data_IF_359208478206
#
_entry.id   IF_359208478206
#
_cell.length_a   1.000
_cell.length_b   1.000
_cell.length_c   1.000
_cell.angle_alpha   90.00
_cell.angle_beta   90.00
_cell.angle_gamma   90.00
#
_symmetry.space_group_name_H-M   'P 1'
#
loop_
_entity.id
_entity.type
_entity.pdbx_description
1 polymer ?
#
# COMPACT_ATOMS: atom_id res chain seq x y z
N UNK A 1 39.48 -48.13 22.66
CA UNK A 1 39.29 -47.25 22.72
C UNK A 1 39.28 -46.30 20.60
N UNK A 2 37.91 -45.95 20.55
CA UNK A 2 37.47 -45.72 19.12
C UNK A 2 36.82 -44.35 19.34
N UNK A 3 37.72 -43.38 18.31
CA UNK A 3 37.20 -41.70 18.49
C UNK A 3 36.12 -41.80 17.58
N UNK A 4 34.78 -41.71 17.97
CA UNK A 4 34.20 -41.06 17.69
C UNK A 4 33.86 -39.64 16.68
N UNK A 5 34.28 -39.62 15.72
CA UNK A 5 34.15 -38.12 15.06
C UNK A 5 32.79 -37.91 14.99
N UNK A 6 32.65 -36.64 15.74
CA UNK A 6 31.32 -35.89 15.00
C UNK A 6 31.11 -34.94 14.10
N UNK A 7 30.56 -35.56 13.17
CA UNK A 7 30.68 -34.43 12.09
C UNK A 7 29.84 -33.88 12.42
N UNK A 8 30.11 -32.06 12.16
CA UNK A 8 29.62 -31.01 11.71
C UNK A 8 28.78 -30.56 10.81
N UNK A 9 27.72 -31.83 10.98
CA UNK A 9 27.40 -30.90 9.42
C UNK A 9 25.99 -29.69 9.86
N UNK A 10 26.37 -28.96 9.40
CA UNK A 10 26.00 -27.81 9.49
C UNK A 10 24.73 -27.67 8.34
N UNK A 11 23.64 -27.81 9.32
CA UNK A 11 22.06 -27.68 8.34
C UNK A 11 22.17 -26.39 7.70
N UNK A 12 21.63 -27.07 6.08
CA UNK A 12 21.73 -26.27 5.12
C UNK A 12 20.21 -25.88 5.01
N UNK A 13 19.91 -24.66 5.38
CA UNK A 13 18.74 -24.22 5.28
C UNK A 13 17.98 -23.91 3.94
N UNK A 14 18.97 -23.53 3.32
CA UNK A 14 18.60 -23.22 1.29
C UNK A 14 18.41 -24.81 1.21
N UNK A 15 18.85 -25.69 1.07
CA UNK A 15 17.84 -26.96 0.93
C UNK A 15 17.28 -27.37 1.71
N UNK A 16 16.52 -26.84 2.91
CA UNK A 16 15.13 -27.04 3.33
C UNK A 16 14.04 -26.18 2.45
N UNK A 17 14.41 -24.87 2.06
CA UNK A 17 13.45 -24.01 1.68
C UNK A 17 13.05 -24.83 0.05
N UNK A 18 14.08 -25.28 -0.90
CA UNK A 18 13.74 -25.68 -2.03
C UNK A 18 12.99 -27.08 -1.83
N UNK A 19 13.06 -27.75 -0.34
CA UNK A 19 11.92 -29.12 0.01
C UNK A 19 10.89 -28.66 0.40
N UNK A 20 10.01 -27.53 0.42
CA UNK A 20 9.29 -26.63 0.13
C UNK A 20 8.19 -26.94 -0.66
N UNK A 21 8.93 -26.62 -1.68
CA UNK A 21 8.31 -26.47 -3.06
C UNK A 21 7.29 -27.12 -3.92
N UNK A 22 7.28 -28.43 -3.10
CA UNK A 22 6.40 -29.63 -3.58
C UNK A 22 4.91 -29.59 -2.48
N UNK A 23 4.16 -29.26 -2.62
CA UNK A 23 2.42 -29.62 -2.52
C UNK A 23 2.46 -30.60 -1.76
N UNK A 24 2.49 -30.29 -0.36
CA UNK A 24 1.98 -31.31 0.82
C UNK A 24 1.21 -30.89 1.80
N UNK A 25 -0.09 -31.38 1.81
CA UNK A 25 -0.96 -30.77 3.01
C UNK A 25 -0.29 -30.32 4.23
N UNK A 26 -1.08 -28.88 4.60
CA UNK A 26 -0.33 -28.58 5.97
C UNK A 26 -1.40 -29.45 7.05
N UNK A 27 -0.19 -30.04 7.27
CA UNK A 27 -0.77 -31.05 8.41
C UNK A 27 -0.72 -30.35 9.61
N UNK A 28 -2.07 -29.88 10.13
CA UNK A 28 -2.00 -29.18 11.93
C UNK A 28 -1.31 -30.58 12.95
N UNK A 29 -0.10 -29.54 12.88
CA UNK A 29 0.50 -29.91 13.84
C UNK A 29 0.11 -29.95 15.03
N UNK A 30 -0.70 -29.07 15.89
CA UNK A 30 -1.38 -29.13 17.04
C UNK A 30 -2.76 -30.51 17.01
N UNK A 31 -3.29 -30.68 15.99
CA UNK A 31 -3.62 -32.04 15.87
C UNK A 31 -3.20 -32.98 15.83
N UNK A 32 -1.74 -33.10 15.33
CA UNK A 32 -1.04 -34.88 15.18
C UNK A 32 -0.35 -34.66 17.04
N UNK A 33 0.18 -33.83 17.53
CA UNK A 33 0.23 -34.13 18.91
C UNK A 33 -0.31 -34.41 19.75
N UNK A 34 -1.76 -33.68 19.94
CA UNK A 34 -2.60 -33.64 20.83
C UNK A 34 -2.27 -31.92 21.25
N UNK A 35 -3.37 -31.23 21.64
CA UNK A 35 -3.15 -29.78 22.51
C UNK A 35 -2.15 -29.88 23.25
N UNK A 36 -3.16 -30.65 24.76
CA UNK A 36 -2.22 -30.18 25.54
C UNK A 36 -0.61 -30.53 25.46
N UNK A 37 -0.15 -31.58 25.08
CA UNK A 37 0.95 -31.92 24.79
C UNK A 37 1.59 -30.81 23.70
N UNK A 38 1.28 -30.37 22.89
CA UNK A 38 1.78 -28.88 22.13
C UNK A 38 2.15 -28.22 22.95
N UNK A 39 1.05 -27.79 24.03
CA UNK A 39 1.57 -26.53 24.86
C UNK A 39 2.27 -26.73 25.85
N UNK A 40 2.17 -27.65 26.39
CA UNK A 40 3.47 -28.45 27.08
C UNK A 40 4.80 -28.03 26.49
N UNK A 41 4.84 -28.62 25.40
CA UNK A 41 6.19 -28.38 24.53
C UNK A 41 6.70 -26.61 23.86
N UNK A 42 5.56 -26.21 24.11
CA UNK A 42 5.70 -24.75 23.43
C UNK A 42 5.98 -24.15 24.91
N UNK A 43 5.21 -24.00 25.85
CA UNK A 43 5.67 -23.35 27.72
C UNK A 43 7.56 -23.75 27.83
N UNK A 44 7.50 -24.92 27.37
CA UNK A 44 8.77 -25.22 27.73
C UNK A 44 10.24 -24.44 26.64
N UNK A 45 10.03 -24.57 25.83
CA UNK A 45 10.71 -23.67 24.39
C UNK A 45 10.64 -22.95 24.62
N UNK A 46 9.34 -21.90 25.56
CA UNK A 46 9.39 -20.78 25.65
C UNK A 46 10.05 -20.13 27.24
N UNK A 47 9.88 -21.11 27.83
CA UNK A 47 10.40 -20.98 29.23
C UNK A 47 12.77 -20.94 29.22
N UNK A 48 12.78 -22.28 28.44
CA UNK A 48 14.25 -22.05 27.69
C UNK A 48 14.96 -21.03 27.09
N UNK A 49 13.77 -20.48 26.19
CA UNK A 49 14.42 -19.09 25.42
C UNK A 49 14.14 -17.88 25.83
N UNK A 50 13.26 -17.83 27.21
CA UNK A 50 13.23 -16.46 28.18
C UNK A 50 14.11 -16.59 28.98
N UNK A 51 14.62 -17.59 29.26
CA UNK A 51 15.69 -17.74 30.38
C UNK A 51 16.66 -18.48 30.17
N UNK A 52 17.96 -18.02 29.27
CA UNK A 52 18.57 -18.69 28.48
C UNK A 52 19.93 -18.79 29.31
N UNK A 53 20.23 -19.89 29.63
CA UNK A 53 21.55 -20.15 30.07
C UNK A 53 23.00 -19.47 29.87
N UNK A 54 23.88 -19.16 30.52
CA UNK A 54 25.01 -18.88 30.31
C UNK A 54 25.91 -17.50 30.89
N UNK A 55 26.49 -16.98 29.70
CA UNK A 55 27.66 -15.41 30.81
C UNK A 55 26.71 -14.56 30.70
N UNK A 56 26.91 -13.35 31.05
CA UNK A 56 25.95 -12.10 30.78
C UNK A 56 25.88 -11.63 29.67
N UNK A 57 27.15 -11.67 28.95
CA UNK A 57 26.96 -11.06 27.65
C UNK A 57 26.28 -11.77 26.24
N UNK A 58 26.33 -13.54 26.81
CA UNK A 58 25.74 -14.26 25.63
C UNK A 58 24.39 -14.00 26.37
N UNK A 59 23.41 -14.01 27.56
CA UNK A 59 22.36 -13.39 27.15
C UNK A 59 21.97 -12.27 26.74
N UNK A 60 22.84 -11.30 26.72
CA UNK A 60 22.31 -9.70 26.40
C UNK A 60 22.49 -10.14 24.58
N UNK A 61 23.03 -10.77 23.74
CA UNK A 61 23.47 -11.03 22.81
C UNK A 61 21.86 -12.05 22.38
N UNK A 62 21.57 -12.95 22.97
CA UNK A 62 20.17 -13.98 23.36
C UNK A 62 19.19 -12.83 23.04
N UNK A 63 18.80 -11.80 24.13
CA UNK A 63 17.56 -11.35 24.35
C UNK A 63 17.83 -9.97 22.97
N UNK A 64 18.73 -9.69 22.91
CA UNK A 64 18.95 -8.84 21.43
C UNK A 64 18.23 -9.50 19.81
N UNK A 65 18.41 -10.50 20.07
CA UNK A 65 18.23 -11.51 18.80
C UNK A 65 16.49 -11.64 19.12
N UNK A 66 15.97 -11.59 20.19
CA UNK A 66 14.71 -12.04 20.23
C UNK A 66 13.91 -11.02 20.44
N UNK A 67 14.49 -9.88 20.62
CA UNK A 67 13.95 -8.01 20.51
C UNK A 67 13.65 -7.96 18.76
N UNK A 68 15.26 -8.07 18.22
CA UNK A 68 15.89 -7.84 16.45
C UNK A 68 14.16 -8.86 15.83
N UNK A 69 14.26 -10.13 16.14
CA UNK A 69 13.02 -11.22 15.76
C UNK A 69 11.85 -10.13 15.77
N UNK A 70 11.11 -9.97 16.95
CA UNK A 70 9.88 -9.19 16.99
C UNK A 70 9.81 -8.06 16.35
N UNK A 71 11.24 -7.27 15.66
CA UNK A 71 11.06 -6.29 14.81
C UNK A 71 11.56 -6.91 13.30
N UNK A 72 10.93 -7.96 13.29
CA UNK A 72 10.64 -8.22 11.60
C UNK A 72 11.95 -8.66 11.20
N UNK A 73 13.38 -8.45 12.11
CA UNK A 73 15.20 -8.59 11.19
C UNK A 73 14.38 -10.36 10.86
N UNK A 74 14.66 -10.19 9.20
CA UNK A 74 14.75 -11.76 8.56
C UNK A 74 15.60 -12.30 9.10
N UNK A 75 16.54 -12.09 9.51
CA UNK A 75 18.27 -12.46 10.40
C UNK A 75 17.71 -13.05 11.39
N UNK A 76 17.28 -12.27 12.34
CA UNK A 76 17.30 -12.96 13.83
C UNK A 76 15.72 -13.64 13.80
N UNK A 77 14.72 -13.81 12.95
CA UNK A 77 13.58 -14.58 12.95
C UNK A 77 14.32 -15.77 12.73
N UNK A 78 14.93 -16.06 11.34
CA UNK A 78 16.04 -17.57 11.13
C UNK A 78 16.79 -17.97 12.45
N UNK A 79 17.30 -17.16 13.24
CA UNK A 79 18.08 -17.37 14.42
C UNK A 79 17.41 -17.77 15.62
N UNK A 80 16.17 -17.35 15.32
CA UNK A 80 14.96 -17.75 16.87
C UNK A 80 14.48 -19.01 16.29
N UNK A 81 13.95 -19.29 15.05
CA UNK A 81 13.72 -20.33 14.58
C UNK A 81 14.78 -21.87 14.72
N UNK A 82 15.96 -21.26 14.51
CA UNK A 82 16.97 -22.28 14.98
C UNK A 82 17.01 -22.68 16.47
N UNK A 83 16.97 -21.73 17.65
CA UNK A 83 17.38 -21.64 19.05
C UNK A 83 15.89 -22.65 18.96
N UNK A 84 14.79 -22.53 18.28
CA UNK A 84 13.67 -23.49 18.84
C UNK A 84 14.22 -24.77 18.62
N UNK A 85 14.67 -25.09 17.37
CA UNK A 85 14.36 -26.74 16.46
C UNK A 85 15.86 -27.10 17.49
N UNK A 86 16.62 -25.90 18.11
CA UNK A 86 17.92 -26.71 18.72
C UNK A 86 17.29 -27.07 20.78
N UNK A 87 16.59 -26.71 20.92
CA UNK A 87 15.69 -27.08 22.32
C UNK A 87 15.05 -27.72 21.74
N UNK A 88 14.12 -28.16 21.03
CA UNK A 88 13.30 -29.75 20.80
C UNK A 88 14.43 -30.52 20.13
N UNK A 89 15.11 -30.48 20.13
CA UNK A 89 16.29 -31.53 19.79
C UNK A 89 17.73 -31.93 20.52
N UNK A 90 17.90 -31.01 21.58
CA UNK A 90 18.61 -31.32 22.64
C UNK A 90 17.42 -32.04 23.70
N UNK A 91 16.17 -31.28 24.06
CA UNK A 91 15.67 -32.00 25.44
C UNK A 91 14.64 -32.97 24.75
N UNK A 92 14.97 -33.44 23.11
CA UNK A 92 13.76 -34.56 22.55
C UNK A 92 12.91 -34.33 23.12
N UNK A 93 12.47 -33.38 22.79
CA UNK A 93 10.91 -33.28 22.70
C UNK A 93 9.62 -33.46 22.47
N UNK A 94 10.15 -33.83 21.02
CA UNK A 94 9.62 -34.60 19.86
C UNK A 94 10.18 -35.47 18.79
N UNK A 95 9.70 -36.02 17.99
CA UNK A 95 10.19 -37.06 17.10
C UNK A 95 10.95 -36.26 16.46
N UNK A 96 12.30 -36.61 15.41
CA UNK A 96 12.96 -36.04 14.53
C UNK A 96 12.28 -35.68 13.43
N UNK A 97 11.43 -36.78 12.80
CA UNK A 97 10.62 -36.20 11.44
C UNK A 97 9.58 -35.27 11.73
N UNK A 98 9.26 -34.37 12.87
CA UNK A 98 8.64 -33.06 13.07
C UNK A 98 9.16 -32.30 13.95
N UNK A 99 10.18 -31.96 13.94
CA UNK A 99 10.72 -31.18 14.54
C UNK A 99 10.53 -30.13 13.88
N UNK A 100 10.61 -29.86 12.65
CA UNK A 100 10.67 -28.77 11.99
C UNK A 100 9.47 -27.32 11.87
N UNK A 101 8.07 -28.57 11.44
CA UNK A 101 6.89 -28.33 11.50
C UNK A 101 6.29 -27.60 12.91
N UNK A 102 6.96 -28.28 14.08
CA UNK A 102 6.71 -28.21 15.61
C UNK A 102 7.27 -26.47 15.27
N UNK A 103 8.78 -26.66 15.14
CA UNK A 103 9.10 -25.03 14.90
C UNK A 103 8.84 -24.38 14.63
N UNK A 104 8.37 -24.66 13.53
CA UNK A 104 7.51 -23.53 12.08
C UNK A 104 6.29 -22.89 13.39
N UNK A 105 5.45 -24.17 13.79
CA UNK A 105 4.11 -23.42 14.59
C UNK A 105 4.45 -22.80 15.98
N UNK A 106 5.44 -23.12 16.99
CA UNK A 106 5.62 -22.68 18.03
C UNK A 106 6.45 -21.04 18.11
N UNK A 107 7.20 -20.78 16.81
CA UNK A 107 7.54 -19.71 16.16
C UNK A 107 6.37 -18.95 15.57
N UNK A 108 5.25 -19.63 15.08
CA UNK A 108 3.97 -18.27 14.79
C UNK A 108 3.46 -18.01 16.01
N UNK A 109 2.96 -18.64 16.87
CA UNK A 109 2.36 -18.74 18.00
C UNK A 109 3.20 -17.98 19.13
N UNK A 110 4.00 -17.66 19.22
CA UNK A 110 4.89 -16.84 20.36
C UNK A 110 5.62 -15.76 19.70
N UNK A 111 6.19 -16.28 18.51
CA UNK A 111 7.00 -14.56 17.74
C UNK A 111 6.52 -13.85 16.78
N UNK A 112 5.61 -14.93 16.26
CA UNK A 112 4.72 -14.39 14.86
C UNK A 112 3.46 -13.82 15.00
N UNK A 113 3.11 -13.87 13.44
CA UNK A 113 1.44 -13.39 13.64
C UNK A 113 0.04 -14.35 14.36
N UNK A 114 0.67 -15.66 14.68
CA UNK A 114 -0.35 -16.76 14.83
C UNK A 114 -0.66 -17.44 13.53
N UNK A 115 -2.30 -17.38 13.46
CA UNK A 115 -2.54 -18.03 12.44
C UNK A 115 -2.86 -16.81 11.04
N UNK A 116 -2.08 -15.85 11.33
CA UNK A 116 -2.54 -14.74 10.16
C UNK A 116 -0.60 -14.92 9.38
N UNK A 117 -0.07 -15.34 10.30
CA UNK A 117 1.33 -15.15 9.41
C UNK A 117 1.41 -15.44 7.77
N UNK A 118 1.27 -16.39 7.51
CA UNK A 118 1.02 -17.04 6.30
C UNK A 118 0.23 -15.60 5.31
N UNK A 119 -0.79 -15.74 5.77
CA UNK A 119 -1.70 -15.06 4.93
C UNK A 119 -0.84 -12.98 4.88
N UNK A 120 0.00 -12.77 5.79
CA UNK A 120 0.47 -11.22 5.83
C UNK A 120 1.90 -11.53 4.91
N UNK A 121 2.31 -12.92 4.83
CA UNK A 121 4.01 -12.82 4.01
C UNK A 121 2.77 -13.27 2.78
N UNK A 122 1.59 -13.62 2.15
CA UNK A 122 1.44 -14.06 0.87
C UNK A 122 0.77 -12.53 -0.19
N UNK A 123 2.15 -12.72 -1.33
CA UNK A 123 1.66 -11.31 -1.81
C UNK A 123 0.65 -11.07 -2.98
N UNK A 124 -0.17 -11.85 -2.85
CA UNK A 124 -1.59 -11.68 -3.35
C UNK A 124 -2.69 -10.93 -2.74
N UNK A 125 -2.67 -11.53 -1.22
CA UNK A 125 -3.12 -10.17 -0.60
C UNK A 125 -3.03 -8.86 -0.42
N UNK A 126 -3.86 -8.16 -0.21
CA UNK A 126 -3.59 -7.06 -0.17
C UNK A 126 -4.46 -6.12 1.73
N UNK A 127 -5.26 -6.68 1.76
CA UNK A 127 -5.89 -6.60 3.33
C UNK A 127 -6.18 -7.67 4.08
N UNK A 128 -6.25 -7.58 5.65
CA UNK A 128 -6.39 -8.88 6.08
C UNK A 128 -7.53 -8.29 7.56
N UNK A 129 -8.41 -8.55 7.42
CA UNK A 129 -9.43 -8.36 8.61
C UNK A 129 -9.60 -9.69 9.58
N UNK A 130 -9.23 -8.93 11.24
CA UNK A 130 -9.61 -10.36 12.18
C UNK A 130 -10.89 -9.29 12.72
N UNK A 131 -11.50 -10.11 12.77
CA UNK A 131 -12.65 -9.57 13.29
C UNK A 131 -13.21 -10.51 14.98
N UNK A 132 -12.42 -10.66 15.73
CA UNK A 132 -11.97 -11.69 16.42
C UNK A 132 -11.82 -12.98 16.32
N UNK A 133 -11.46 -13.70 17.33
CA UNK A 133 -10.53 -15.19 17.48
C UNK A 133 -11.48 -16.00 16.32
N UNK A 134 -12.07 -15.70 15.67
CA UNK A 134 -13.23 -16.50 15.12
C UNK A 134 -13.49 -16.18 13.79
N UNK A 135 -12.60 -14.98 13.38
CA UNK A 135 -13.41 -14.16 11.95
C UNK A 135 -12.40 -14.15 11.52
N UNK A 136 -11.76 -14.29 10.65
CA UNK A 136 -10.54 -13.75 9.63
C UNK A 136 -11.32 -13.66 7.85
N UNK A 137 -10.84 -12.44 7.38
CA UNK A 137 -11.67 -12.75 5.84
C UNK A 137 -9.99 -11.36 5.81
N UNK A 138 -10.03 -11.93 4.18
CA UNK A 138 -8.94 -11.15 3.18
C UNK A 138 -9.47 -10.99 2.14
N UNK A 139 -8.59 -9.34 1.37
CA UNK A 139 -8.64 -9.31 0.58
C UNK A 139 -8.16 -9.78 -0.98
N UNK A 140 -7.95 -10.55 -1.96
CA UNK A 140 -7.30 -11.16 -2.71
C UNK A 140 -7.56 -10.76 -4.27
N UNK A 141 -6.67 -9.87 -4.48
CA UNK A 141 -7.09 -9.35 -6.23
C UNK A 141 -8.64 -8.37 -6.02
N UNK A 142 -9.01 -8.18 -4.99
CA UNK A 142 -10.41 -7.35 -4.92
C UNK A 142 -11.48 -8.18 -4.35
N UNK A 143 -11.11 -9.17 -4.32
CA UNK A 143 -12.22 -10.63 -3.83
C UNK A 143 -11.75 -10.77 -2.23
N UNK A 144 -13.06 -10.63 -1.52
CA UNK A 144 -13.02 -10.66 0.09
C UNK A 144 -13.71 -12.20 0.53
N UNK A 145 -12.48 -12.78 0.80
CA UNK A 145 -12.42 -14.73 1.17
C UNK A 145 -12.23 -14.35 2.92
N UNK A 146 -13.64 -15.80 3.43
CA UNK A 146 -13.48 -15.63 4.51
C UNK A 146 -12.45 -16.76 4.24
N UNK A 147 -11.21 -16.86 5.68
CA UNK A 147 -10.48 -18.12 5.85
C UNK A 147 -10.88 -18.75 7.08
N UNK A 148 -10.82 -19.99 7.00
CA UNK A 148 -11.66 -21.30 8.04
C UNK A 148 -10.34 -21.40 9.17
N UNK A 149 -9.28 -20.61 9.50
CA UNK A 149 -8.24 -20.53 10.33
C UNK A 149 -8.82 -19.30 11.34
N UNK A 150 -8.79 -19.73 12.70
CA UNK A 150 -9.18 -18.94 13.82
C UNK A 150 -8.09 -18.87 14.88
N UNK A 151 -7.94 -17.65 15.68
CA UNK A 151 -6.72 -18.01 17.00
C UNK A 151 -8.00 -18.74 17.58
N UNK A 152 -7.04 -18.83 19.19
CA UNK A 152 -7.32 -19.91 20.47
C UNK A 152 -8.58 -19.06 20.94
N UNK A 153 -8.25 -17.60 21.04
CA UNK A 153 -8.73 -17.04 21.96
C UNK A 153 -9.23 -15.09 21.36
N UNK A 154 -9.78 -14.35 22.07
CA UNK A 154 -9.50 -13.11 22.20
C UNK A 154 -8.12 -12.67 23.08
N UNK A 155 -7.65 -12.82 23.44
CA UNK A 155 -6.50 -12.80 24.23
C UNK A 155 -5.28 -12.90 23.39
N UNK A 156 -5.31 -13.94 22.58
CA UNK A 156 -4.48 -14.57 21.68
C UNK A 156 -4.52 -13.39 20.40
N UNK A 157 -5.48 -12.93 19.82
CA UNK A 157 -5.83 -11.42 18.89
C UNK A 157 -4.92 -10.40 20.05
N UNK A 158 -4.92 -10.30 21.11
CA UNK A 158 -4.41 -9.19 21.52
C UNK A 158 -3.12 -9.02 21.57
N UNK A 159 -2.89 -10.17 21.70
CA UNK A 159 -1.36 -10.55 21.86
C UNK A 159 -0.59 -10.42 20.94
N UNK A 160 -0.91 -10.45 19.58
CA UNK A 160 -0.69 -10.29 18.68
C UNK A 160 -1.23 -8.61 17.89
N UNK A 161 -1.98 -8.22 18.45
CA UNK A 161 -1.79 -6.74 18.28
C UNK A 161 -0.88 -6.21 19.17
N UNK A 162 -0.12 -6.39 20.51
CA UNK A 162 0.60 -5.48 21.30
C UNK A 162 1.83 -5.97 20.04
N UNK A 163 2.36 -7.63 19.78
CA UNK A 163 3.33 -7.43 18.77
C UNK A 163 3.62 -6.27 17.74
N UNK A 164 2.72 -6.84 16.75
CA UNK A 164 2.62 -5.59 15.78
C UNK A 164 2.96 -4.37 16.10
N UNK A 165 2.31 -3.63 16.98
CA UNK A 165 2.41 -2.22 17.45
C UNK A 165 3.88 -1.60 18.11
N UNK A 166 4.39 -2.76 18.80
CA UNK A 166 5.71 -2.70 19.33
C UNK A 166 7.07 -1.76 18.71
N UNK A 167 6.36 -2.18 17.36
CA UNK A 167 7.17 -1.16 16.06
C UNK A 167 7.59 0.17 16.12
N UNK A 168 6.38 1.04 16.31
CA UNK A 168 5.98 2.28 16.66
C UNK A 168 6.10 2.91 18.27
N UNK A 169 6.06 2.22 18.64
CA UNK A 169 6.72 2.87 20.09
C UNK A 169 5.18 2.89 20.82
N UNK A 170 3.70 2.61 20.20
CA UNK A 170 2.63 3.00 20.76
C UNK A 170 1.56 1.73 21.66
N UNK A 171 1.02 1.96 22.58
CA UNK A 171 0.38 1.15 23.08
C UNK A 171 -0.83 1.09 23.07
N UNK A 172 -1.67 -0.09 23.28
CA UNK A 172 -3.19 -0.38 23.41
C UNK A 172 -3.68 -0.79 24.54
N UNK A 173 -4.49 0.07 25.28
CA UNK A 173 -4.81 -0.55 26.33
C UNK A 173 -6.47 -0.34 26.63
N UNK A 174 -7.22 -0.46 27.49
CA UNK A 174 -8.57 -0.10 27.95
C UNK A 174 -8.41 1.58 28.02
N UNK A 175 -7.65 2.30 28.37
CA UNK A 175 -7.91 3.44 28.34
C UNK A 175 -7.47 4.05 26.85
N UNK A 176 -7.02 3.41 26.26
CA UNK A 176 -6.13 3.90 24.84
C UNK A 176 -6.35 2.51 24.14
N UNK A 177 -7.86 2.58 23.82
CA UNK A 177 -8.15 1.47 23.45
C UNK A 177 -8.14 1.36 21.42
N UNK A 178 -7.85 2.20 20.81
CA UNK A 178 -7.61 2.19 19.24
C UNK A 178 -5.92 3.00 19.03
N UNK A 179 -5.44 2.25 18.28
CA UNK A 179 -4.40 2.12 17.45
C UNK A 179 -4.42 2.47 16.17
N UNK A 180 -3.29 3.24 15.14
CA UNK A 180 -2.74 3.22 14.07
C UNK A 180 -1.80 3.45 14.00
N UNK A 181 -0.80 2.10 13.26
CA UNK A 181 0.41 2.44 13.63
C UNK A 181 0.48 1.85 11.87
N UNK A 182 2.10 2.11 11.63
CA UNK A 182 3.03 0.95 10.39
C UNK A 182 3.89 0.42 11.06
N UNK A 183 3.67 -1.05 9.99
CA UNK A 183 4.50 -2.05 10.61
C UNK A 183 5.83 -2.05 9.50
N UNK A 184 7.31 -2.17 10.02
CA UNK A 184 7.64 -2.58 9.43
C UNK A 184 8.51 -2.63 7.86
N UNK A 185 7.31 -3.16 7.49
CA UNK A 185 6.93 -3.47 5.71
C UNK A 185 6.71 -2.05 5.45
N UNK A 186 5.83 -1.10 6.40
CA UNK A 186 5.05 0.05 5.47
C UNK A 186 4.11 -0.23 5.49
N UNK A 187 3.12 -1.66 5.86
CA UNK A 187 1.91 -2.15 5.75
C UNK A 187 1.48 -1.02 7.29
N UNK A 188 -0.25 -0.51 6.79
CA UNK A 188 -0.97 0.10 7.87
C UNK A 188 -1.37 -0.90 8.71
N UNK A 189 -2.21 -0.74 10.38
CA UNK A 189 -2.30 -1.48 11.25
C UNK A 189 -3.12 -0.48 11.77
N UNK A 190 -4.77 -0.77 11.77
CA UNK A 190 -5.63 -0.28 12.81
C UNK A 190 -5.77 -1.38 13.69
N UNK A 191 -5.72 -1.48 14.61
CA UNK A 191 -6.03 -2.17 15.65
C UNK A 191 -7.25 -1.41 16.73
N UNK A 192 -8.31 -2.26 17.45
CA UNK A 192 -9.48 -1.70 18.42
C UNK A 192 -9.48 -2.64 18.87
N UNK A 193 -9.48 -2.58 20.49
CA UNK A 193 -10.24 -3.73 21.55
C UNK A 193 -11.54 -2.66 22.52
N UNK A 194 -11.73 -3.84 23.40
CA UNK A 194 -12.81 -3.46 24.14
C UNK A 194 -11.93 -2.20 25.10
N UNK A 195 -12.76 -1.16 25.72
CA UNK A 195 -14.77 -0.99 25.63
C UNK A 195 -14.79 -0.27 24.33
N UNK A 196 -13.80 0.24 23.30
CA UNK A 196 -14.83 1.16 22.43
C UNK A 196 -15.07 -0.08 21.69
N UNK A 197 -14.72 -1.40 21.08
CA UNK A 197 -15.24 -2.23 20.70
C UNK A 197 -15.75 -3.40 21.17
N UNK A 198 -17.00 -4.48 20.73
CA UNK A 198 -17.18 -5.63 21.78
C UNK A 198 -16.04 -6.77 21.78
N UNK A 199 -15.25 -6.69 20.85
CA UNK A 199 -14.05 -7.48 20.99
C UNK A 199 -12.42 -7.03 19.91
N UNK A 200 -11.32 -7.80 20.31
CA UNK A 200 -10.60 -7.27 19.42
C UNK A 200 -10.82 -7.25 17.92
N UNK A 201 -9.88 -5.91 17.18
CA UNK A 201 -10.45 -6.10 15.58
C UNK A 201 -8.81 -6.19 14.93
N UNK A 202 -8.43 -6.37 14.37
CA UNK A 202 -7.07 -5.52 13.69
C UNK A 202 -7.74 -5.80 12.10
N UNK A 203 -6.76 -4.80 11.43
CA UNK A 203 -7.48 -4.28 9.63
C UNK A 203 -5.86 -4.19 9.51
N UNK A 204 -5.12 -5.11 8.65
CA UNK A 204 -3.65 -4.38 8.17
C UNK A 204 -4.37 -4.32 6.13
N UNK A 205 -3.71 -3.30 5.73
CA UNK A 205 -3.55 -2.84 4.66
C UNK A 205 -2.12 -3.27 4.55
N UNK A 206 -2.13 -4.10 3.12
CA UNK A 206 -0.45 -4.73 3.10
C UNK A 206 0.59 -3.38 2.20
N UNK A 207 1.27 -2.89 2.05
CA UNK A 207 2.10 -2.47 1.62
C UNK A 207 2.86 -2.90 0.15
N UNK A 208 2.47 -2.46 -1.07
CA UNK A 208 2.92 -2.82 -1.91
C UNK A 208 2.73 -4.30 -2.80
N UNK A 209 1.46 -5.05 -2.68
CA UNK A 209 0.48 -6.16 -2.56
C UNK A 209 0.56 -6.65 -4.33
N UNK A 210 0.23 -5.89 -5.09
CA UNK A 210 0.72 -6.12 -6.86
C UNK A 210 1.74 -4.89 -7.30
N UNK A 211 2.22 -6.33 -7.60
CA UNK A 211 3.58 -5.68 -9.00
C UNK A 211 3.23 -4.97 -9.99
N UNK A 212 3.62 -3.36 -9.87
CA UNK A 212 3.19 -2.45 -10.79
C UNK A 212 4.28 -2.44 -12.16
N UNK A 213 3.45 -3.39 -13.15
CA UNK A 213 4.20 -3.21 -14.86
C UNK A 213 3.51 -2.91 -15.68
N UNK A 214 3.10 -3.00 -17.05
CA UNK A 214 2.55 -2.38 -18.36
C UNK A 214 1.33 -4.07 -18.39
N UNK A 215 2.41 -4.59 -18.48
CA UNK A 215 1.85 -6.21 -18.34
C UNK A 215 0.89 -6.75 -17.66
N UNK A 216 1.17 -6.60 -16.49
CA UNK A 216 0.46 -6.98 -15.15
C UNK A 216 -0.98 -5.71 -15.42
N UNK A 217 -1.00 -4.58 -15.52
CA UNK A 217 -1.88 -3.99 -16.34
C UNK A 217 -3.17 -4.18 -16.99
N UNK A 218 -2.34 -4.89 -18.00
CA UNK A 218 -3.35 -5.15 -19.09
C UNK A 218 -3.91 -6.47 -19.05
N UNK A 219 -3.02 -7.63 -17.96
CA UNK A 219 -3.30 -9.07 -17.46
C UNK A 219 -4.48 -8.80 -16.89
N UNK A 220 -4.18 -7.70 -15.96
CA UNK A 220 -5.83 -7.63 -14.88
C UNK A 220 -6.84 -6.36 -15.33
N UNK A 221 -6.43 -6.83 -16.57
CA UNK A 221 -7.87 -6.10 -17.64
C UNK A 221 -8.03 -4.46 -17.21
N UNK A 222 -7.03 -3.72 -16.75
CA UNK A 222 -7.17 -2.41 -15.83
C UNK A 222 -7.50 -1.56 -16.78
N UNK A 223 -6.18 -1.85 -17.75
CA UNK A 223 -5.98 -0.51 -19.48
C UNK A 223 -5.80 -1.48 -20.31
N UNK A 224 -5.95 -1.03 -21.56
CA UNK A 224 -5.20 -1.78 -22.85
C UNK A 224 -3.92 -0.96 -23.43
N UNK A 225 -2.88 -2.23 -23.99
CA UNK A 225 -1.61 -1.39 -24.76
C UNK A 225 -1.48 0.11 -24.76
N UNK A 226 -2.61 0.32 -25.73
CA UNK A 226 -2.97 1.46 -26.42
C UNK A 226 -3.23 2.66 -25.08
N UNK A 227 -3.75 2.55 -24.35
CA UNK A 227 -3.88 3.34 -23.63
C UNK A 227 -3.00 3.45 -22.44
N UNK A 228 -2.52 2.47 -22.41
CA UNK A 228 -0.72 2.89 -21.43
C UNK A 228 0.31 3.67 -22.11
N UNK A 229 0.33 3.33 -23.94
CA UNK A 229 0.78 4.40 -24.59
C UNK A 229 0.38 5.89 -24.67
N UNK A 230 -0.79 5.68 -24.80
CA UNK A 230 -1.71 7.01 -24.60
C UNK A 230 -1.03 7.79 -23.39
N UNK A 231 -1.17 7.08 -21.39
CA UNK A 231 -1.30 8.11 -20.89
C UNK A 231 0.37 8.10 -20.93
N UNK A 232 1.24 7.35 -21.36
CA UNK A 232 2.98 7.72 -21.03
C UNK A 232 3.07 9.23 -22.08
N UNK A 233 2.83 9.26 -23.15
CA UNK A 233 2.74 10.57 -23.94
C UNK A 233 2.31 11.69 -23.27
N UNK A 234 0.81 11.60 -22.43
CA UNK A 234 0.40 12.65 -21.69
C UNK A 234 1.30 12.77 -20.55
N UNK A 235 1.99 11.91 -19.78
CA UNK A 235 3.15 12.32 -19.03
C UNK A 235 4.29 13.17 -19.48
N UNK A 236 4.96 12.49 -20.43
CA UNK A 236 5.69 12.98 -21.39
C UNK A 236 5.76 14.65 -21.64
N UNK A 237 4.64 14.79 -22.18
CA UNK A 237 4.33 16.01 -22.18
C UNK A 237 3.83 16.70 -21.48
N UNK A 238 3.93 16.60 -20.03
CA UNK A 238 3.93 16.99 -19.04
C UNK A 238 1.98 17.51 -18.84
N UNK A 239 1.33 16.90 -18.92
CA UNK A 239 -0.23 17.21 -19.19
C UNK A 239 -0.40 17.20 -17.50
N UNK A 240 -0.88 18.28 -16.59
CA UNK A 240 -1.77 18.14 -15.20
C UNK A 240 -2.42 17.35 -14.68
N UNK A 241 -2.45 16.10 -14.26
CA UNK A 241 -3.30 15.22 -14.28
C UNK A 241 -4.33 14.72 -12.87
N UNK A 242 -5.45 14.86 -12.62
CA UNK A 242 -5.92 14.31 -11.73
C UNK A 242 -6.48 12.49 -11.65
N UNK A 243 -6.35 11.66 -10.83
CA UNK A 243 -6.46 10.46 -11.25
C UNK A 243 -7.95 10.38 -9.88
N UNK A 244 -8.62 10.12 -9.89
CA UNK A 244 -9.92 10.14 -9.34
C UNK A 244 -10.40 8.74 -8.78
N UNK A 245 -11.27 8.36 -8.18
CA UNK A 245 -11.91 6.92 -8.31
C UNK A 245 -12.60 6.75 -6.68
N UNK A 246 -13.30 5.64 -6.33
CA UNK A 246 -13.37 5.79 -5.15
C UNK A 246 -12.41 4.56 -3.95
N UNK A 247 -12.19 5.19 -2.58
CA UNK A 247 -11.56 3.64 -2.19
C UNK A 247 -11.11 2.85 -2.76
N UNK A 248 -9.42 2.35 -2.53
CA UNK A 248 -9.20 0.86 -2.86
C UNK A 248 -9.56 1.10 -4.25
N UNK A 249 -9.97 1.91 -5.39
CA UNK A 249 -9.94 1.70 -6.82
C UNK A 249 -8.53 1.54 -7.27
N UNK A 250 -7.48 1.74 -6.72
CA UNK A 250 -6.17 1.63 -6.96
C UNK A 250 -5.61 3.16 -7.84
N UNK A 251 -5.92 4.24 -7.19
CA UNK A 251 -5.62 5.23 -7.68
C UNK A 251 -3.81 5.72 -7.13
N UNK A 252 -3.76 5.28 -5.98
CA UNK A 252 -2.02 5.23 -5.69
C UNK A 252 -1.47 4.78 -6.64
N UNK A 253 -2.03 3.26 -7.02
CA UNK A 253 -1.03 1.82 -7.51
C UNK A 253 -0.39 2.65 -9.19
N UNK A 254 -2.05 3.25 -9.70
CA UNK A 254 -1.69 3.77 -10.99
C UNK A 254 -1.19 5.27 -11.17
N UNK A 255 -0.51 6.23 -10.21
CA UNK A 255 0.13 7.26 -9.98
C UNK A 255 1.84 6.95 -9.54
N UNK A 256 2.25 5.60 -9.04
CA UNK A 256 2.98 5.12 -8.94
C UNK A 256 3.59 4.77 -10.58
N UNK A 257 2.64 4.30 -11.25
CA UNK A 257 2.78 3.91 -12.72
C UNK A 257 3.22 4.42 -13.86
N UNK A 258 2.27 5.62 -13.46
CA UNK A 258 2.63 7.20 -14.14
C UNK A 258 3.90 7.85 -14.17
N UNK A 259 4.51 7.42 -12.28
CA UNK A 259 5.35 8.43 -12.34
C UNK A 259 7.46 7.55 -12.73
N UNK A 260 6.80 6.34 -13.37
CA UNK A 260 7.62 5.97 -14.36
C UNK A 260 8.23 6.57 -15.96
N UNK A 261 7.29 7.01 -16.31
CA UNK A 261 7.49 7.84 -17.38
C UNK A 261 7.92 9.46 -17.44
N UNK A 262 8.00 10.24 -16.18
CA UNK A 262 8.45 11.28 -16.07
C UNK A 262 9.76 10.94 -16.52
N UNK A 263 10.19 11.88 -17.12
CA UNK A 263 11.93 12.54 -17.76
C UNK A 263 12.57 12.03 -16.00
N UNK A 264 13.52 11.79 -16.23
CA UNK A 264 14.57 11.08 -15.17
C UNK A 264 15.06 12.82 -14.74
N UNK A 265 15.09 13.78 -15.26
CA UNK A 265 15.84 14.78 -15.18
C UNK A 265 15.11 15.93 -14.46
N UNK A 266 13.71 16.09 -14.61
CA UNK A 266 12.94 16.41 -13.47
C UNK A 266 12.85 16.45 -12.18
N UNK A 267 13.23 17.85 -11.39
CA UNK A 267 13.12 17.11 -9.85
C UNK A 267 11.90 17.00 -9.70
N UNK A 268 11.31 15.79 -8.68
CA UNK A 268 10.00 15.59 -8.36
C UNK A 268 10.03 16.37 -7.01
N UNK A 269 9.39 16.99 -6.47
CA UNK A 269 8.54 17.40 -5.22
C UNK A 269 6.73 16.41 -4.65
N UNK A 270 7.26 15.42 -4.01
CA UNK A 270 6.30 14.80 -3.34
C UNK A 270 5.57 15.40 -1.75
N UNK A 271 4.10 14.80 -2.22
CA UNK A 271 3.72 15.67 -1.14
C UNK A 271 2.44 14.40 -0.66
N UNK A 272 2.91 13.68 0.34
CA UNK A 272 1.80 12.47 0.83
C UNK A 272 0.95 13.01 2.28
N UNK A 273 -0.35 12.83 2.66
CA UNK A 273 -0.48 12.66 3.96
C UNK A 273 0.33 11.73 5.01
N UNK A 274 0.57 10.30 4.20
CA UNK A 274 1.71 9.25 4.87
C UNK A 274 2.02 8.66 3.37
N UNK A 275 3.62 8.40 3.85
CA UNK A 275 4.14 7.77 2.61
C UNK A 275 3.96 6.51 2.20
N UNK A 276 3.53 6.97 1.37
CA UNK A 276 3.00 5.24 0.67
C UNK A 276 3.56 5.10 -0.70
N UNK A 277 4.28 6.29 -1.55
CA UNK A 277 4.87 6.10 -2.72
C UNK A 277 6.58 5.56 -2.53
N UNK A 278 6.92 6.29 -1.54
CA UNK A 278 8.10 5.59 -1.40
C UNK A 278 9.24 5.93 -2.61
N UNK A 279 9.37 7.33 -3.55
CA UNK A 279 9.54 7.06 -4.43
C UNK A 279 11.29 7.59 -3.76
N UNK A 280 11.51 8.06 -3.47
CA UNK A 280 13.21 8.31 -2.63
C UNK A 280 13.72 6.56 -2.73
N UNK A 281 13.19 5.74 -1.88
CA UNK A 281 13.74 4.43 -2.13
C UNK A 281 13.48 3.50 -3.52
N UNK A 282 12.36 3.77 -4.35
CA UNK A 282 12.63 2.84 -5.14
C UNK A 282 13.56 3.75 -6.69
N UNK A 283 13.22 4.80 -6.47
CA UNK A 283 14.27 5.88 -7.33
C UNK A 283 15.47 6.61 -6.86
N UNK A 284 16.51 6.24 -5.94
CA UNK A 284 17.42 6.92 -4.99
C UNK A 284 18.34 7.36 -6.38
N UNK A 285 18.71 7.14 -7.81
CA UNK A 285 19.00 7.73 -8.84
C UNK A 285 18.40 9.38 -9.25
N UNK A 286 17.39 9.30 -9.04
CA UNK A 286 16.40 10.42 -9.03
C UNK A 286 16.36 11.90 -8.22
N UNK A 287 16.33 13.16 -8.64
CA UNK A 287 16.05 13.77 -7.86
C UNK A 287 14.86 14.24 -7.56
N UNK A 288 14.45 13.82 -6.21
CA UNK A 288 13.08 13.62 -5.36
C UNK A 288 13.48 14.04 -3.66
N UNK A 289 12.28 14.66 -3.53
CA UNK A 289 12.19 15.66 -2.53
C UNK A 289 10.69 15.08 -1.72
N UNK A 290 10.73 14.33 -0.62
CA UNK A 290 9.48 13.44 -0.26
C UNK A 290 8.99 14.01 1.26
N UNK A 291 7.60 14.88 1.36
CA UNK A 291 7.39 15.01 2.93
C UNK A 291 5.88 14.44 3.36
N UNK A 292 5.95 14.39 4.20
CA UNK A 292 5.21 13.99 4.95
C UNK A 292 4.19 15.01 6.04
N UNK A 293 2.62 14.70 5.82
CA UNK A 293 2.26 15.58 7.24
C UNK A 293 2.60 14.94 8.32
N UNK A 294 2.42 16.18 9.05
CA UNK A 294 2.69 15.78 10.22
C UNK A 294 1.50 16.86 11.37
N UNK A 295 0.31 16.37 11.15
CA UNK A 295 -0.78 16.85 12.09
C UNK A 295 -1.05 17.00 13.87
N UNK A 296 -0.59 15.97 14.37
CA UNK A 296 -0.54 15.93 15.94
C UNK A 296 1.18 16.20 16.65
N UNK A 297 0.12 16.63 18.13
CA UNK A 297 1.33 17.35 18.72
C UNK A 297 2.52 16.44 19.20
N UNK A 298 3.77 17.12 19.21
CA UNK A 298 4.00 18.28 19.44
C UNK A 298 4.46 18.78 17.76
N UNK A 299 4.26 18.14 16.61
CA UNK A 299 4.67 18.38 15.61
C UNK A 299 3.21 18.68 14.37
N UNK A 300 2.63 20.33 14.47
CA UNK A 300 1.97 20.34 13.32
C UNK A 300 2.40 21.21 12.00
N UNK A 301 2.51 20.28 11.52
CA UNK A 301 2.76 20.74 9.99
C UNK A 301 1.33 19.83 8.62
N UNK A 302 1.02 20.96 8.75
CA UNK A 302 -0.67 20.61 7.34
C UNK A 302 0.05 20.37 5.84
N UNK A 303 -0.85 19.70 5.28
CA UNK A 303 -0.33 19.77 4.00
C UNK A 303 -0.42 21.14 2.99
N UNK A 304 -0.90 22.16 3.44
CA UNK A 304 -0.68 23.47 3.09
C UNK A 304 0.79 23.60 3.14
N UNK A 305 1.17 23.88 4.89
CA UNK A 305 2.36 23.90 4.73
C UNK A 305 3.64 23.63 4.12
N UNK A 306 3.25 22.47 3.65
CA UNK A 306 4.30 21.51 2.83
C UNK A 306 4.56 22.06 1.55
N UNK A 307 2.79 22.42 1.15
CA UNK A 307 3.38 22.97 -0.07
C UNK A 307 4.18 24.11 -0.29
N UNK A 308 4.17 25.14 0.45
CA UNK A 308 4.51 26.42 0.55
C UNK A 308 6.25 26.11 0.83
N UNK A 309 6.21 25.17 1.45
CA UNK A 309 8.02 24.42 1.29
C UNK A 309 8.19 23.90 0.36
N UNK A 310 7.08 23.41 -0.36
CA UNK A 310 7.48 22.42 -1.15
C UNK A 310 8.20 23.86 -2.70
N UNK A 311 7.46 24.71 -3.00
CA UNK A 311 7.57 25.48 -3.43
C UNK A 311 9.01 26.30 -3.66
N UNK A 312 9.45 26.20 -2.20
CA UNK A 312 11.02 26.96 -2.25
C UNK A 312 12.38 25.65 -2.52
N UNK A 313 12.05 23.92 -2.54
CA UNK A 313 13.10 23.47 -2.91
C UNK A 313 12.77 23.43 -4.67
N UNK A 314 12.45 24.44 -5.38
CA UNK A 314 12.23 24.51 -7.00
C UNK A 314 12.11 23.13 -7.50
N UNK A 315 10.90 22.36 -7.11
CA UNK A 315 10.77 21.19 -7.90
C UNK A 315 9.97 21.55 -9.26
N UNK A 316 10.89 20.46 -10.56
CA UNK A 316 9.50 20.99 -11.96
C UNK A 316 8.31 20.39 -12.35
N UNK A 317 7.86 19.43 -11.10
CA UNK A 317 6.54 18.46 -11.15
C UNK A 317 6.71 18.27 -9.76
N UNK A 318 5.02 18.67 -9.20
CA UNK A 318 4.78 17.94 -7.76
C UNK A 318 3.63 17.37 -7.91
N UNK A 319 4.07 16.30 -7.09
CA UNK A 319 3.21 14.69 -6.98
C UNK A 319 2.39 15.21 -5.44
N UNK A 320 1.08 14.34 -5.89
CA UNK A 320 0.60 14.56 -4.66
C UNK A 320 -0.20 13.59 -4.13
N UNK A 321 0.30 12.47 -3.19
CA UNK A 321 -0.63 11.62 -3.00
C UNK A 321 -1.97 11.31 -2.87
N UNK A 322 -2.52 12.26 -2.21
CA UNK A 322 -4.15 12.51 -1.97
C UNK A 322 -4.08 13.86 -1.75
N UNK A 323 -5.44 14.57 -2.11
CA UNK A 323 -6.14 15.78 -1.60
C UNK A 323 -7.17 15.37 -1.32
N UNK A 324 -7.72 15.87 0.26
CA UNK A 324 -8.67 15.80 1.12
C UNK A 324 -9.32 16.63 1.49
N UNK A 325 -8.56 17.98 1.40
CA UNK A 325 -9.22 19.45 1.91
C UNK A 325 -8.59 20.55 1.17
N UNK A 326 -8.40 21.41 1.90
CA UNK A 326 -8.21 23.26 1.47
C UNK A 326 -6.66 23.15 0.78
N UNK A 327 -5.74 22.11 0.88
CA UNK A 327 -4.50 21.73 0.24
C UNK A 327 -4.90 21.85 -1.42
N UNK A 328 -6.09 21.11 -1.88
CA UNK A 328 -6.41 21.36 -2.96
C UNK A 328 -6.05 22.77 -3.71
N UNK A 329 -6.25 24.05 -3.12
CA UNK A 329 -5.85 24.96 -3.20
C UNK A 329 -4.29 25.19 -3.83
N UNK A 330 -3.42 24.74 -2.76
CA UNK A 330 -1.87 24.59 -3.26
C UNK A 330 -1.91 24.06 -4.81
N UNK A 331 -2.60 22.75 -4.78
CA UNK A 331 -2.06 21.67 -6.08
C UNK A 331 -2.64 22.88 -7.32
N UNK A 332 -4.03 23.37 -7.31
CA UNK A 332 -4.54 24.11 -8.63
C UNK A 332 -3.70 25.11 -9.05
N UNK A 333 -2.81 25.86 -7.81
CA UNK A 333 -1.93 27.04 -7.71
C UNK A 333 -0.66 26.33 -8.60
N UNK A 334 0.12 25.64 -7.79
CA UNK A 334 1.38 24.74 -8.67
C UNK A 334 0.99 24.69 -10.05
N UNK A 335 -0.19 23.51 -10.50
CA UNK A 335 -0.48 23.17 -11.55
C UNK A 335 -0.25 24.80 -12.38
N UNK A 336 -0.92 25.82 -12.34
CA UNK A 336 -1.13 27.09 -13.22
C UNK A 336 0.20 27.52 -13.19
N UNK A 337 1.01 27.62 -12.17
CA UNK A 337 2.10 28.62 -11.73
C UNK A 337 3.72 28.15 -12.57
N UNK A 338 3.70 27.20 -13.03
CA UNK A 338 5.38 26.61 -13.71
C UNK A 338 5.28 25.53 -13.22
N UNK A 339 4.48 24.51 -12.63
CA UNK A 339 4.83 22.57 -12.44
C UNK A 339 4.04 22.02 -12.37
N UNK A 340 3.93 21.94 -14.34
CA UNK A 340 3.42 21.33 -15.74
C UNK A 340 3.69 19.76 -15.33
N UNK A 341 2.67 19.50 -15.56
CA UNK A 341 2.99 17.78 -15.36
C UNK A 341 2.45 17.32 -14.20
N UNK A 342 2.25 18.25 -13.15
CA UNK A 342 1.99 17.66 -11.78
C UNK A 342 0.52 16.95 -11.54
N UNK A 343 0.81 15.61 -10.88
CA UNK A 343 -0.23 14.43 -10.72
C UNK A 343 -0.66 14.75 -9.83
N UNK A 344 -1.83 14.41 -9.02
CA UNK A 344 -2.72 14.50 -7.89
C UNK A 344 -3.67 12.97 -7.60
N UNK A 345 -3.91 12.68 -6.71
CA UNK A 345 -5.58 11.54 -6.61
C UNK A 345 -6.65 12.50 -5.77
N UNK A 346 -7.61 11.96 -5.90
CA UNK A 346 -8.29 12.60 -5.24
C UNK A 346 -9.38 11.43 -5.37
N UNK A 347 -10.62 11.48 -3.85
CA UNK A 347 -11.89 10.70 -3.94
C UNK A 347 -12.74 11.21 -4.38
N UNK A 348 -13.21 10.44 -5.61
CA UNK A 348 -14.58 11.72 -6.41
C UNK A 348 -14.84 10.30 -7.10
N UNK A 349 -16.16 9.90 -7.83
CA UNK A 349 -17.02 9.04 -8.19
C UNK A 349 -17.05 9.06 -9.72
N UNK A 350 -16.73 10.35 -10.71
CA UNK A 350 -16.84 10.67 -11.92
C UNK A 350 -16.08 12.27 -12.38
N UNK A 351 -15.50 12.44 -13.48
CA UNK A 351 -14.93 13.29 -13.60
C UNK A 351 -15.51 14.47 -13.80
N UNK A 352 -16.56 14.73 -13.46
CA UNK A 352 -17.89 16.13 -13.83
C UNK A 352 -17.40 16.44 -12.10
N UNK A 353 -18.05 15.41 -11.08
CA UNK A 353 -18.04 15.08 -10.08
C UNK A 353 -16.71 15.38 -8.84
N UNK A 354 -15.42 15.14 -9.40
CA UNK A 354 -14.16 15.50 -9.39
C UNK A 354 -13.38 17.29 -9.66
N UNK A 355 -14.10 17.78 -10.14
CA UNK A 355 -14.92 19.37 -10.11
C UNK A 355 -14.96 20.00 -9.30
N UNK A 356 -16.64 19.06 -8.82
CA UNK A 356 -17.10 19.83 -8.03
C UNK A 356 -15.87 19.69 -6.35
N UNK A 357 -15.62 18.29 -6.32
CA UNK A 357 -15.06 18.13 -5.06
C UNK A 357 -13.78 18.72 -4.58
N UNK A 358 -13.00 19.50 -6.06
CA UNK A 358 -12.23 20.10 -5.82
C UNK A 358 -12.31 21.55 -5.07
N UNK A 359 -13.56 22.03 -6.20
CA UNK A 359 -14.04 23.39 -5.54
C UNK A 359 -14.67 23.20 -4.12
N UNK A 360 -15.00 22.25 -3.84
CA UNK A 360 -15.40 22.10 -1.90
C UNK A 360 -14.50 22.27 -1.21
N UNK A 361 -13.73 21.68 -1.48
CA UNK A 361 -12.41 21.34 -0.84
C UNK A 361 -11.43 23.08 -0.50
N UNK A 362 -11.76 23.11 -1.32
CA UNK A 362 -10.66 25.04 -1.67
C UNK A 362 -11.82 25.84 -1.03
N UNK A 363 -12.74 25.59 -0.77
CA UNK A 363 -14.18 26.46 0.07
C UNK A 363 -13.93 25.90 1.94
N UNK A 364 -13.72 24.76 1.67
CA UNK A 364 -13.76 24.22 3.61
C UNK A 364 -13.00 25.43 4.37
N UNK A 365 -12.12 26.47 3.84
CA UNK A 365 -11.56 27.17 4.59
C UNK A 365 -12.55 28.67 4.97
N UNK A 366 -13.37 28.38 4.57
CA UNK A 366 -14.92 29.47 4.63
C UNK A 366 -14.82 30.74 4.27
N UNK A 367 -13.86 30.88 3.33
CA UNK A 367 -13.26 31.99 2.61
C UNK A 367 -14.62 31.98 1.28
N UNK A 368 -15.30 33.29 1.42
CA UNK A 368 -16.20 33.99 0.31
C UNK A 368 -15.56 33.87 -0.81
N UNK A 369 -15.49 32.91 -1.97
CA UNK A 369 -14.88 32.92 -3.40
C UNK A 369 -15.92 32.98 -4.36
N UNK A 370 -15.94 33.97 -5.35
CA UNK A 370 -16.51 33.80 -6.67
C UNK A 370 -16.33 32.30 -7.00
N UNK A 371 -17.78 31.92 -7.33
CA UNK A 371 -17.92 30.16 -7.89
C UNK A 371 -17.35 29.82 -8.77
N UNK A 372 -17.81 31.24 -9.91
CA UNK A 372 -17.32 31.36 -11.46
C UNK A 372 -15.98 31.29 -11.75
N UNK A 373 -14.83 32.50 -10.70
CA UNK A 373 -13.71 32.51 -10.53
C UNK A 373 -13.28 30.79 -10.38
N UNK A 374 -13.37 30.55 -9.33
CA UNK A 374 -13.03 29.11 -8.44
C UNK A 374 -12.78 27.63 -9.89
N UNK A 375 -14.21 27.80 -10.85
CA UNK A 375 -14.76 27.22 -11.09
C UNK A 375 -13.31 27.37 -12.41
N UNK A 376 -13.36 28.39 -13.11
CA UNK A 376 -12.33 28.71 -14.06
C UNK A 376 -10.63 28.54 -13.55
N UNK A 377 -10.69 28.84 -11.95
CA UNK A 377 -9.04 28.20 -11.95
C UNK A 377 -8.91 26.81 -11.57
N UNK A 378 -9.69 26.47 -11.46
CA UNK A 378 -10.03 24.90 -11.52
C UNK A 378 -9.67 23.82 -13.02
N UNK A 379 -10.60 24.24 -13.58
CA UNK A 379 -10.60 23.85 -15.05
C UNK A 379 -9.47 24.55 -15.90
N UNK A 380 -9.21 25.53 -15.66
CA UNK A 380 -7.89 26.18 -16.69
C UNK A 380 -6.55 25.51 -15.57
N UNK A 381 -6.20 24.49 -14.44
CA UNK A 381 -5.30 23.82 -14.09
C UNK A 381 -5.39 22.19 -14.27
N UNK A 382 -6.22 21.60 -14.89
CA UNK A 382 -6.38 20.28 -15.29
C UNK A 382 -6.74 20.29 -16.32
N UNK A 383 -5.38 19.25 -16.93
CA UNK A 383 -6.05 19.33 -18.34
C UNK A 383 -6.57 17.67 -18.39
N UNK A 384 -5.98 16.83 -17.83
CA UNK A 384 -6.77 15.10 -17.85
C UNK A 384 -7.15 14.90 -16.49
N UNK A 385 -8.53 14.54 -16.25
CA UNK A 385 -9.00 13.47 -15.31
C UNK A 385 -8.91 12.08 -15.71
N UNK A 386 -8.04 11.35 -14.89
CA UNK A 386 -8.28 9.07 -15.23
C UNK A 386 -8.97 9.11 -14.07
N UNK A 387 -10.12 8.50 -14.36
CA UNK A 387 -11.42 8.11 -13.33
C UNK A 387 -11.08 6.37 -13.28
N UNK A 388 -10.81 6.08 -12.09
CA UNK A 388 -10.54 4.71 -11.31
C UNK A 388 -11.77 4.20 -11.19
N UNK A 389 -12.07 2.90 -11.31
CA UNK A 389 -13.35 2.21 -10.88
C UNK A 389 -12.98 0.64 -10.33
N UNK A 390 -13.09 0.21 -9.05
CA UNK A 390 -13.76 -1.05 -8.50
C UNK A 390 -14.68 -1.64 -9.10
N UNK A 391 -14.70 -3.06 -9.77
CA UNK A 391 -16.31 -3.46 -10.17
C UNK A 391 -16.73 -4.51 -9.44
N UNK A 392 -17.86 -4.63 -9.39
CA UNK A 392 -18.34 -6.37 -8.33
C UNK A 392 -17.44 -7.16 -8.70
N UNK A 393 -16.48 -7.28 -10.20
CA UNK A 393 -15.55 -8.41 -10.37
C UNK A 393 -14.74 -8.71 -9.57
N UNK A 394 -13.86 -7.09 -8.19
CA UNK A 394 -13.02 -7.17 -7.63
C UNK A 394 -12.02 -6.54 -8.62
N UNK A 395 -12.25 -6.38 -9.99
CA UNK A 395 -11.30 -5.86 -10.61
C UNK A 395 -10.97 -4.49 -11.06
N UNK A 396 -9.77 -3.53 -10.85
CA UNK A 396 -9.48 -2.44 -10.62
C UNK A 396 -9.59 -1.42 -12.52
N UNK A 397 -10.25 -0.94 -12.88
CA UNK A 397 -10.29 -0.31 -14.71
C UNK A 397 -10.29 1.21 -14.83
N UNK A 398 -9.21 1.45 -15.62
CA UNK A 398 -9.77 2.59 -16.02
C UNK A 398 -11.09 3.01 -16.24
N UNK A 399 -12.46 3.66 -15.80
CA UNK A 399 -13.42 3.40 -16.51
C UNK A 399 -13.46 5.31 -17.59
N UNK A 400 -12.87 6.05 -17.16
CA UNK A 400 -12.59 6.92 -18.49
C UNK A 400 -11.16 7.51 -17.94
N UNK A 401 -10.65 8.61 -19.00
CA UNK A 401 -9.75 9.17 -19.31
C UNK A 401 -10.45 10.30 -19.59
N UNK A 402 -10.34 11.64 -19.21
CA UNK A 402 -11.32 12.65 -19.96
C UNK A 402 -10.63 14.08 -19.90
N UNK A 403 -10.80 14.64 -21.01
CA UNK A 403 -9.59 16.29 -21.01
C UNK A 403 -10.95 17.07 -20.44
N UNK A 404 -10.02 18.06 -19.72
CA UNK A 404 -11.05 19.05 -19.29
C UNK A 404 -10.67 20.47 -20.18
N UNK A 405 -11.78 20.80 -21.41
CA UNK A 405 -11.46 21.79 -22.26
C UNK A 405 -12.37 23.05 -21.78
N UNK A 406 -11.38 23.83 -21.73
CA UNK A 406 -12.26 25.62 -21.43
C UNK A 406 -12.38 25.58 -23.03
N UNK A 407 -13.55 26.04 -23.30
CA UNK A 407 -13.72 26.86 -24.52
C UNK A 407 -13.20 27.89 -24.82
N UNK A 408 -12.46 28.79 -25.80
CA UNK A 408 -12.25 29.99 -26.45
C UNK A 408 -13.73 30.99 -26.03
N UNK A 409 -14.87 30.47 -26.31
CA UNK A 409 -15.73 31.26 -27.04
C UNK A 409 -16.62 31.99 -26.05
N UNK A 410 -16.21 33.44 -26.01
CA UNK A 410 -16.63 34.24 -25.42
C UNK A 410 -15.76 35.13 -24.49
N UNK A 411 -15.77 35.67 -24.08
CA UNK A 411 -15.20 37.04 -23.05
C UNK A 411 -16.35 36.97 -22.04
N UNK A 412 -17.16 36.93 -22.25
CA UNK A 412 -18.59 36.85 -21.50
C UNK A 412 -18.74 35.94 -20.70
N UNK A 413 -19.09 34.77 -21.14
CA UNK A 413 -19.52 33.31 -20.63
C UNK A 413 -18.65 32.26 -20.65
N UNK A 414 -18.09 31.75 -19.34
CA UNK A 414 -16.81 30.93 -19.34
C UNK A 414 -17.78 29.61 -19.24
N UNK A 415 -17.36 29.05 -20.67
CA UNK A 415 -17.69 27.04 -20.77
C UNK A 415 -16.13 26.20 -20.39
N UNK A 416 -16.61 25.37 -19.93
CA UNK A 416 -15.64 24.45 -20.13
C UNK A 416 -16.73 23.07 -20.32
N UNK A 417 -15.80 21.94 -21.00
CA UNK A 417 -16.01 20.31 -21.71
C UNK A 417 -15.28 19.37 -20.88
N UNK A 418 -16.25 18.64 -20.17
CA UNK A 418 -15.18 17.43 -20.31
C UNK A 418 -15.41 16.27 -20.97
N UNK A 419 -14.58 16.31 -21.96
CA UNK A 419 -14.47 15.33 -22.93
C UNK A 419 -14.14 14.53 -22.96
N UNK A 420 -14.60 13.06 -22.70
CA UNK A 420 -13.78 11.66 -23.21
C UNK A 420 -12.88 11.37 -23.81
N UNK A 421 -11.98 11.20 -23.58
CA UNK A 421 -10.91 10.65 -24.45
C UNK A 421 -11.18 9.23 -24.99
N UNK A 422 -11.11 8.15 -23.97
CA UNK A 422 -11.09 6.94 -23.56
C UNK A 422 -12.29 6.40 -22.24
N UNK A 423 -13.18 5.47 -22.41
CA UNK A 423 -13.98 5.02 -21.92
C UNK A 423 -14.03 3.73 -21.65
N UNK A 424 -14.72 3.02 -20.68
CA UNK A 424 -15.23 1.47 -20.47
C UNK A 424 -16.54 0.94 -20.64
N UNK A 425 -16.72 0.69 -21.99
CA UNK A 425 -18.12 -0.04 -22.22
C UNK A 425 -18.43 -0.54 -21.11
N UNK A 426 -19.80 -0.95 -20.81
CA UNK A 426 -20.05 -2.23 -19.82
C UNK A 426 -21.44 -2.77 -21.09
N UNK A 427 -20.62 -4.44 -20.77
CA UNK A 427 -22.01 -4.89 -21.53
C UNK A 427 -23.27 -4.87 -20.60
N UNK A 428 -24.11 -4.46 -20.86
CA UNK A 428 -25.41 -4.85 -20.17
C UNK A 428 -26.11 -5.98 -19.77
N UNK A 429 -25.64 -6.81 -20.42
CA UNK A 429 -25.98 -8.62 -20.26
C UNK A 429 -25.19 -8.79 -18.75
N UNK A 430 -24.05 -8.55 -19.39
CA UNK A 430 -22.71 -9.07 -18.58
C UNK A 430 -22.27 -8.13 -17.33
N UNK A 431 -22.52 -7.64 -16.71
CA UNK A 431 -21.95 -6.22 -16.09
C UNK A 431 -20.03 -6.31 -16.02
N UNK A 432 -19.76 -7.26 -15.20
CA UNK A 432 -18.48 -7.81 -15.60
C UNK A 432 -17.94 -8.06 -17.12
N UNK A 433 -18.23 -7.52 -17.84
CA UNK A 433 -17.72 -7.74 -19.19
C UNK A 433 -17.90 -6.46 -19.99
N UNK A 434 -17.28 -6.26 -20.76
CA UNK A 434 -17.08 -4.82 -21.47
C UNK A 434 -15.35 -4.66 -22.36
N UNK A 435 -15.42 -3.66 -22.89
CA UNK A 435 -14.40 -3.09 -23.75
C UNK A 435 -14.10 -1.86 -23.80
N UNK A 436 -12.39 -1.77 -23.93
CA UNK A 436 -11.94 0.13 -24.10
C UNK A 436 -12.51 0.64 -24.98
N UNK A 437 -13.21 2.02 -25.31
CA UNK A 437 -13.65 2.77 -26.20
C UNK A 437 -12.61 3.96 -26.66
N UNK A 438 -11.73 4.25 -27.81
CA UNK A 438 -11.61 5.63 -27.63
C UNK A 438 -12.62 6.15 -28.67
N UNK A 439 -13.09 7.60 -27.51
CA UNK A 439 -14.13 8.37 -28.12
C UNK A 439 -13.73 9.41 -28.79
N UNK A 440 -12.95 10.35 -28.80
CA UNK A 440 -12.72 11.38 -29.14
C UNK A 440 -10.86 11.77 -29.17
N UNK A 441 -10.01 12.74 -30.30
CA UNK A 441 -8.71 13.14 -29.75
C UNK A 441 -9.07 13.91 -28.98
N UNK A 442 -7.79 14.73 -28.39
CA UNK A 442 -7.19 15.40 -27.51
C UNK A 442 -7.72 16.99 -28.51
N UNK A 443 -8.39 17.94 -27.30
CA UNK A 443 -8.58 19.50 -27.91
C UNK A 443 -7.32 19.87 -28.62
N UNK A 444 -6.65 20.83 -29.89
CA UNK A 444 -6.15 21.65 -30.24
C UNK A 444 -5.17 22.56 -28.90
N UNK A 445 -5.88 23.24 -27.59
CA UNK A 445 -5.24 23.32 -26.90
C UNK A 445 -4.10 22.53 -26.70
N UNK A 446 -4.53 21.08 -25.55
CA UNK A 446 -3.95 19.94 -25.24
C UNK A 446 -3.07 20.02 -25.97
N UNK A 447 -3.04 19.71 -27.50
CA UNK A 447 -2.04 18.85 -28.70
C UNK A 447 -0.88 20.33 -28.42
N UNK A 448 -1.12 21.56 -28.43
CA UNK A 448 0.00 22.62 -28.31
C UNK A 448 1.02 22.55 -27.00
N UNK A 449 -0.32 22.16 -26.08
CA UNK A 449 0.94 22.33 -24.92
C UNK A 449 1.89 20.91 -24.97
N UNK A 450 1.54 19.81 -25.35
CA UNK A 450 2.19 18.60 -25.71
C UNK A 450 3.34 18.70 -26.57
N UNK A 451 3.15 19.84 -27.77
CA UNK A 451 4.39 20.09 -28.49
C UNK A 451 5.39 20.99 -27.72
N UNK A 452 5.06 21.90 -26.90
CA UNK A 452 5.71 22.83 -25.90
C UNK A 452 6.85 22.05 -25.22
N UNK A 453 5.90 20.92 -24.49
CA UNK A 453 7.28 19.81 -23.64
C UNK A 453 7.78 18.78 -24.37
N UNK A 454 8.01 18.99 -26.01
CA UNK A 454 8.74 18.21 -26.54
C UNK A 454 8.32 16.99 -27.04
N UNK A 455 6.65 16.60 -27.13
CA UNK A 455 6.09 15.83 -28.10
C UNK A 455 6.83 16.21 -29.63
N UNK A 456 7.00 14.92 -30.27
CA UNK A 456 7.14 14.99 -31.76
C UNK A 456 5.46 14.99 -32.84
N UNK A 457 4.90 15.31 -34.06
CA UNK A 457 4.31 15.41 -34.25
C UNK A 457 3.08 13.68 -34.60
N UNK A 458 4.20 12.94 -34.87
CA UNK A 458 4.25 11.30 -34.94
C UNK A 458 2.98 10.97 -33.52
N UNK A 459 3.69 11.56 -32.61
CA UNK A 459 3.68 11.04 -31.02
C UNK A 459 2.29 11.87 -30.89
N UNK A 460 1.68 13.01 -31.17
CA UNK A 460 0.76 13.84 -30.89
C UNK A 460 -0.70 13.33 -31.83
N UNK A 461 -0.08 13.00 -33.18
CA UNK A 461 -1.24 12.60 -34.08
C UNK A 461 -1.92 11.53 -33.52
N UNK A 462 -1.17 10.07 -32.76
CA UNK A 462 -1.68 9.27 -32.34
C UNK A 462 -2.94 9.68 -30.93
N UNK A 463 -2.78 10.92 -30.31
CA UNK A 463 -3.59 10.99 -29.52
C UNK A 463 -4.45 11.61 -30.06
#
# INVERSE_FOLDING_TARGET
>A
MPDTMFSNQVFNLDAYVSSIKDEQEKTDIVSVLGADKYEAIANRVVDVLTNPKGTREEKEKHNETLARCVKGDKLAQRQVKSLIAKVLTEERLVDAGIIMAVTEQIYKDNYGLGVIEDLYHDDTISEIWVNGYDSIWIDRGGMKERINSKFQSDEDVKRVINLMIRFDKKNISPINPRVECRMADGSRLTCMIPPTANRPYINIRKFNAFKISTENYIKSGTFTKEMAEYMQKLVKGRANMIISGETNSGKTTLLKYLIDFINPKYRLGVIETHFELKLDETYPERNIVCFEVHDEDPINVSMKDLFVSMLRFSPDIIIVGEARSTEAEEMIKAMRRGHQGSIGTIHSSSPELAIADIMDMINEDGKARNAEMLLKKVTNAIDIIIQMRRFEDGTRRISRISEIWATPESELQFQYEIRDLWEWVVDYNHPDKGYFRRVNKISPELKNKLFYYGLTEEEVAAL
#
